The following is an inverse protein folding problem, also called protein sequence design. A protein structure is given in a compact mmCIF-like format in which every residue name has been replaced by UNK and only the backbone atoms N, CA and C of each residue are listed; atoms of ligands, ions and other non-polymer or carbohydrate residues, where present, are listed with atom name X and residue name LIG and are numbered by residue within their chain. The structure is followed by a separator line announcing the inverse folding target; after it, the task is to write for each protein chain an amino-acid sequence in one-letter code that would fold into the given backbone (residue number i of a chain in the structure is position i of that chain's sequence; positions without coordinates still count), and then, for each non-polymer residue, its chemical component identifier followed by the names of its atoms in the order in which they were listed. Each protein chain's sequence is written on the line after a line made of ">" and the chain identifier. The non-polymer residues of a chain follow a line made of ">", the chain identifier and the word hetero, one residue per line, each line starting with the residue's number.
data_IF_747993676485
#
_entry.id   IF_747993676485
#
_cell.length_a   1.000
_cell.length_b   1.000
_cell.length_c   1.000
_cell.angle_alpha   90.00
_cell.angle_beta   90.00
_cell.angle_gamma   90.00
#
_symmetry.space_group_name_H-M   'P 1'
#
loop_
_entity.id
_entity.type
_entity.pdbx_description
1 polymer ?
#
# COMPACT_ATOMS: atom_id res chain seq x y z
N UNK A 1 16.94 5.10 17.87
CA UNK A 1 16.59 5.04 16.52
C UNK A 1 15.43 4.13 16.66
N UNK A 2 14.49 4.41 15.52
CA UNK A 2 13.33 3.76 15.35
C UNK A 2 13.30 2.87 14.04
N UNK A 3 13.34 2.06 14.43
CA UNK A 3 13.54 0.32 13.83
C UNK A 3 11.85 0.55 12.29
N UNK A 4 12.57 0.90 11.42
CA UNK A 4 11.77 1.01 10.17
C UNK A 4 11.82 0.00 9.83
N UNK A 5 10.04 -0.87 9.50
CA UNK A 5 10.35 -1.67 8.94
C UNK A 5 9.83 -1.45 7.70
N UNK A 6 10.37 -2.14 6.13
CA UNK A 6 9.96 -1.85 4.79
C UNK A 6 8.96 -3.14 4.62
N UNK A 7 9.19 -4.07 5.16
CA UNK A 7 8.71 -5.48 4.26
C UNK A 7 7.20 -5.01 5.68
N UNK A 8 5.88 -4.63 4.81
CA UNK A 8 4.59 -4.57 5.49
C UNK A 8 3.68 -6.37 5.26
N UNK A 9 3.62 -6.42 6.59
CA UNK A 9 2.39 -8.19 6.81
C UNK A 9 1.08 -7.51 6.92
N UNK A 10 0.48 -7.42 5.56
CA UNK A 10 -1.00 -7.06 5.60
C UNK A 10 -1.65 -8.39 5.28
N UNK A 11 -2.92 -9.06 6.15
CA UNK A 11 -3.25 -10.44 5.38
C UNK A 11 -3.67 -10.13 3.87
N UNK A 12 -3.26 -10.87 3.13
CA UNK A 12 -3.79 -11.80 1.92
C UNK A 12 -3.29 -10.51 0.93
N UNK A 13 -2.36 -9.55 1.27
CA UNK A 13 -1.74 -8.32 0.43
C UNK A 13 -0.15 -8.63 0.15
N UNK A 14 0.15 -9.16 -1.09
CA UNK A 14 1.25 -9.18 -1.63
C UNK A 14 1.81 -7.98 -1.98
N UNK A 15 3.66 -7.95 -1.49
CA UNK A 15 4.42 -6.84 -2.59
C UNK A 15 4.43 -5.69 -1.59
N UNK A 16 3.81 -5.82 -0.23
CA UNK A 16 3.13 -4.41 0.94
C UNK A 16 4.66 -3.99 0.97
N UNK A 17 5.16 -3.04 0.47
CA UNK A 17 6.32 -2.12 0.95
C UNK A 17 6.03 -0.48 1.42
N UNK A 18 6.42 -0.13 2.46
CA UNK A 18 6.82 1.35 2.84
C UNK A 18 8.25 1.99 1.90
N UNK A 19 7.70 2.85 1.58
CA UNK A 19 8.73 3.89 0.72
C UNK A 19 9.24 4.74 1.48
N UNK A 20 9.33 4.88 2.83
CA UNK A 20 10.00 5.75 3.30
C UNK A 20 11.91 5.57 3.45
N UNK A 21 12.55 6.68 3.16
CA UNK A 21 13.97 6.54 3.72
C UNK A 21 14.58 5.92 2.46
N UNK A 22 14.08 6.44 1.56
CA UNK A 22 14.53 6.18 -0.03
C UNK A 22 15.34 7.72 -0.55
N UNK A 23 16.77 7.98 -0.81
CA UNK A 23 17.00 8.96 -1.20
C UNK A 23 16.86 9.86 -2.02
N UNK A 24 16.52 11.35 -2.20
CA UNK A 24 15.60 12.11 -3.44
C UNK A 24 17.42 12.79 -3.64
N UNK A 25 16.61 13.11 -5.15
CA UNK A 25 17.58 13.61 -6.35
C UNK A 25 18.23 15.04 -5.46
N UNK A 26 17.36 15.63 -4.40
CA UNK A 26 18.02 17.04 -3.73
C UNK A 26 18.55 16.50 -2.49
N UNK A 27 18.98 15.28 -1.89
CA UNK A 27 19.54 15.24 -1.15
C UNK A 27 18.84 14.95 0.28
N UNK A 28 17.56 14.57 -0.08
CA UNK A 28 16.46 14.42 1.03
C UNK A 28 16.36 13.02 1.04
N UNK A 29 15.41 12.40 2.05
CA UNK A 29 14.94 11.49 1.90
C UNK A 29 13.27 11.23 2.07
N UNK A 30 12.72 10.12 1.34
CA UNK A 30 11.17 10.01 0.87
C UNK A 30 10.83 10.09 2.67
N UNK A 31 9.69 10.72 2.97
CA UNK A 31 9.13 10.66 4.53
C UNK A 31 8.49 9.09 4.69
N UNK A 32 8.77 8.83 5.83
CA UNK A 32 8.11 7.73 6.10
C UNK A 32 6.68 7.59 7.03
N UNK A 33 5.64 6.60 6.83
CA UNK A 33 4.37 5.99 6.60
C UNK A 33 4.09 6.89 5.94
N UNK A 34 4.43 7.59 4.46
CA UNK A 34 3.29 8.29 3.82
C UNK A 34 3.40 7.70 2.83
N UNK A 35 3.47 7.00 2.07
CA UNK A 35 3.72 6.07 0.48
C UNK A 35 3.75 4.98 1.04
N UNK A 36 2.71 4.08 0.76
CA UNK A 36 3.19 2.05 0.56
C UNK A 36 3.10 1.94 -1.00
N UNK A 37 3.77 1.16 -1.67
CA UNK A 37 3.36 0.46 -2.59
C UNK A 37 3.00 -1.32 -2.62
N UNK A 38 2.04 -1.61 -2.92
CA UNK A 38 1.60 -3.28 -2.52
C UNK A 38 1.06 -4.21 -4.56
N UNK A 39 0.83 -5.60 -4.50
CA UNK A 39 0.40 -5.94 -5.50
C UNK A 39 -1.06 -5.28 -5.69
N UNK A 40 -1.99 -5.82 -6.91
CA UNK A 40 -3.16 -5.38 -6.43
C UNK A 40 -4.16 -6.08 -5.47
N UNK A 41 -5.00 -5.43 -4.96
CA UNK A 41 -6.02 -5.39 -3.94
C UNK A 41 -6.82 -6.23 -4.13
N UNK A 42 -7.20 -7.45 -4.86
CA UNK A 42 -8.40 -7.77 -5.15
C UNK A 42 -8.27 -9.34 -3.83
N UNK A 43 -7.57 -9.74 -3.73
CA UNK A 43 -7.39 -10.58 -2.36
C UNK A 43 -7.27 -10.53 -0.99
N UNK A 44 -7.65 -8.98 -0.71
CA UNK A 44 -7.65 -8.25 0.54
C UNK A 44 -9.14 -9.20 1.07
N UNK A 45 -8.84 -9.79 2.27
CA UNK A 45 -9.70 -9.79 3.63
C UNK A 45 -10.46 -8.84 4.26
N UNK A 46 -11.71 -8.92 4.68
CA UNK A 46 -11.99 -7.70 5.99
C UNK A 46 -10.74 -7.31 6.25
N UNK A 47 -10.14 -8.27 7.21
CA UNK A 47 -9.02 -8.44 8.51
C UNK A 47 -7.88 -7.60 7.34
N UNK A 48 -7.52 -7.74 6.16
CA UNK A 48 -6.50 -7.15 5.01
C UNK A 48 -6.93 -5.69 5.09
N UNK A 49 -8.14 -5.38 4.70
CA UNK A 49 -9.13 -3.79 4.85
C UNK A 49 -8.39 -3.26 5.91
N UNK A 50 -8.64 -3.80 7.28
CA UNK A 50 -8.91 -2.99 8.55
C UNK A 50 -7.04 -2.97 8.48
N UNK A 51 -6.06 -3.90 8.43
CA UNK A 51 -4.99 -3.78 8.74
C UNK A 51 -4.39 -2.42 7.75
N UNK A 52 -4.84 -2.12 6.97
CA UNK A 52 -4.38 -1.22 5.69
C UNK A 52 -5.04 0.52 6.43
N UNK A 53 -6.58 0.29 7.17
CA UNK A 53 -6.52 1.46 7.61
C UNK A 53 -6.11 1.59 8.82
N UNK A 54 -5.57 0.89 9.58
CA UNK A 54 -5.15 0.55 10.77
C UNK A 54 -3.52 1.31 10.99
N UNK A 55 -2.95 0.62 9.48
CA UNK A 55 -1.49 1.84 9.47
C UNK A 55 -1.82 3.05 8.88
N UNK A 56 -3.00 3.47 8.60
CA UNK A 56 -3.13 4.93 8.08
C UNK A 56 -3.47 4.94 6.74
N UNK A 57 -3.48 4.14 6.08
CA UNK A 57 -3.94 4.35 4.78
C UNK A 57 -5.46 5.30 4.20
N UNK A 58 -5.29 6.17 3.86
CA UNK A 58 -6.42 7.09 3.63
C UNK A 58 -6.82 6.97 2.03
N UNK A 59 -5.63 6.83 1.23
CA UNK A 59 -6.02 6.91 0.01
C UNK A 59 -5.43 6.09 -0.73
N UNK A 60 -5.95 5.24 -1.57
CA UNK A 60 -5.67 4.23 -2.72
C UNK A 60 -5.62 4.62 -4.21
N UNK A 61 -4.77 4.57 -4.98
CA UNK A 61 -4.22 4.83 -6.27
C UNK A 61 -4.39 3.52 -6.64
N UNK A 62 -5.40 3.23 -7.77
CA UNK A 62 -5.22 1.57 -8.59
C UNK A 62 -4.75 2.15 -9.98
N UNK A 63 -3.50 1.52 -10.09
CA UNK A 63 -3.34 2.08 -11.46
C UNK A 63 -3.17 0.79 -12.51
N UNK A 64 -4.01 -0.27 -12.37
CA UNK A 64 -4.55 -0.98 -13.16
C UNK A 64 -5.69 -0.84 -14.17
N UNK A 65 -5.70 -0.91 -15.72
CA UNK A 65 -6.27 -0.49 -16.43
C UNK A 65 -8.28 -1.50 -16.01
N UNK A 66 -8.80 -0.68 -16.52
CA UNK A 66 -10.53 -0.82 -16.50
C UNK A 66 -10.96 -2.40 -16.38
N UNK A 67 -10.30 -2.54 -17.34
CA UNK A 67 -9.89 -4.12 -17.54
C UNK A 67 -9.83 -4.62 -16.40
N UNK A 68 -8.55 -5.06 -16.13
CA UNK A 68 -8.16 -5.97 -14.68
C UNK A 68 -8.41 -5.18 -13.96
N UNK A 69 -8.92 -4.16 -13.27
CA UNK A 69 -10.04 -3.71 -12.19
C UNK A 69 -10.95 -4.15 -12.39
N UNK A 70 -12.02 -4.44 -13.24
CA UNK A 70 -13.06 -5.18 -13.79
C UNK A 70 -13.54 -6.96 -13.66
N UNK A 71 -12.15 -7.45 -13.76
CA UNK A 71 -11.90 -8.60 -13.69
C UNK A 71 -11.57 -9.18 -12.32
N UNK A 72 -10.61 -7.93 -11.71
CA UNK A 72 -10.35 -8.60 -10.25
C UNK A 72 -10.80 -7.65 -9.34
N UNK A 73 -12.07 -7.17 -9.15
CA UNK A 73 -12.50 -5.76 -7.86
C UNK A 73 -11.71 -5.87 -6.83
N UNK A 74 -11.38 -4.39 -6.44
CA UNK A 74 -10.49 -4.27 -5.49
C UNK A 74 -11.73 -3.95 -4.12
N UNK A 75 -11.70 -4.65 -3.01
CA UNK A 75 -12.70 -4.66 -1.58
C UNK A 75 -12.18 -3.18 -0.96
N UNK A 76 -11.56 -2.57 -1.20
CA UNK A 76 -11.64 -0.97 -0.65
C UNK A 76 -12.30 0.09 -2.02
N UNK A 77 -12.77 0.41 -1.45
CA UNK A 77 -14.09 1.53 -2.13
C UNK A 77 -12.80 2.53 -2.87
N UNK A 78 -13.79 2.68 -4.35
CA UNK A 78 -12.95 4.01 -4.91
C UNK A 78 -13.00 5.21 -4.35
N UNK A 79 -11.95 6.18 -3.51
CA UNK A 79 -12.34 7.36 -2.77
C UNK A 79 -13.40 8.24 -3.96
#
# INVERSE_FOLDING_TARGET
>A
MQDHERLLHFPDLLNARELGGYPTTDGGETRWRSLVRADDLSQLTVEGVRALADYGVGTVIDLRWPEEAALAPSPVPSA
#
